data_IF_269876932683
#
_entry.id   IF_269876932683
#
_cell.length_a   1.000
_cell.length_b   1.000
_cell.length_c   1.000
_cell.angle_alpha   90.00
_cell.angle_beta   90.00
_cell.angle_gamma   90.00
#
_symmetry.space_group_name_H-M   'P 1'
#
loop_
_entity.id
_entity.type
_entity.pdbx_description
1 polymer ?
#
# COMPACT_ATOMS: atom_id res chain seq x y z
N UNK A 1 -36.13 -25.47 -33.66
CA UNK A 1 -36.63 -25.44 -32.17
C UNK A 1 -35.40 -26.10 -31.56
N UNK A 2 -35.22 -27.49 -31.67
CA UNK A 2 -34.18 -28.51 -31.07
C UNK A 2 -32.89 -27.62 -30.71
N UNK A 3 -32.27 -27.02 -32.08
CA UNK A 3 -30.94 -26.79 -32.08
C UNK A 3 -31.08 -25.61 -30.55
N UNK A 4 -31.74 -24.57 -30.75
CA UNK A 4 -31.49 -23.08 -29.71
C UNK A 4 -31.50 -23.54 -28.25
N UNK A 5 -32.68 -25.06 -28.07
CA UNK A 5 -32.39 -25.77 -26.53
C UNK A 5 -30.85 -26.35 -25.98
N UNK A 6 -30.43 -26.60 -27.53
CA UNK A 6 -29.31 -27.12 -26.79
C UNK A 6 -28.08 -25.98 -26.51
N UNK A 7 -28.31 -24.76 -27.13
CA UNK A 7 -27.69 -23.40 -27.44
C UNK A 7 -28.09 -23.18 -25.80
N UNK A 8 -29.17 -22.97 -25.41
CA UNK A 8 -29.20 -22.23 -24.62
C UNK A 8 -28.60 -23.43 -22.94
N UNK A 9 -28.99 -24.63 -23.07
CA UNK A 9 -28.14 -25.24 -22.06
C UNK A 9 -26.52 -25.17 -22.01
N UNK A 10 -25.94 -24.89 -23.32
CA UNK A 10 -24.68 -24.92 -23.18
C UNK A 10 -24.12 -23.64 -22.25
N UNK A 11 -24.79 -22.77 -23.44
CA UNK A 11 -24.79 -21.36 -22.45
C UNK A 11 -25.02 -21.09 -21.39
N UNK A 12 -25.68 -21.57 -20.29
CA UNK A 12 -25.71 -21.78 -18.93
C UNK A 12 -25.09 -22.93 -18.40
N UNK A 13 -24.74 -23.63 -18.75
CA UNK A 13 -23.50 -24.75 -18.26
C UNK A 13 -21.99 -24.38 -17.90
N UNK A 14 -22.04 -23.05 -19.24
CA UNK A 14 -20.24 -22.15 -19.23
C UNK A 14 -20.26 -21.22 -18.26
N UNK A 15 -21.94 -20.58 -18.27
CA UNK A 15 -22.07 -19.57 -17.11
C UNK A 15 -22.25 -20.13 -15.62
N UNK A 16 -22.51 -20.91 -15.19
CA UNK A 16 -22.02 -21.67 -13.59
C UNK A 16 -20.65 -22.23 -13.70
N UNK A 17 -20.10 -22.96 -14.74
CA UNK A 17 -18.34 -23.04 -14.71
C UNK A 17 -17.99 -21.96 -14.17
N UNK A 18 -17.67 -20.64 -15.33
CA UNK A 18 -17.58 -19.48 -15.40
C UNK A 18 -17.53 -18.59 -13.97
N UNK A 19 -18.60 -18.61 -13.63
CA UNK A 19 -18.69 -18.37 -12.10
C UNK A 19 -18.52 -18.87 -11.06
N UNK A 20 -18.57 -20.30 -11.08
CA UNK A 20 -17.77 -21.19 -9.73
C UNK A 20 -16.11 -20.89 -10.03
N UNK A 21 -15.56 -20.92 -11.01
CA UNK A 21 -14.08 -20.20 -11.25
C UNK A 21 -13.84 -19.14 -10.75
N UNK A 22 -14.62 -18.04 -11.15
CA UNK A 22 -14.61 -16.92 -10.48
C UNK A 22 -14.49 -16.48 -8.84
N UNK A 23 -15.52 -17.42 -8.16
CA UNK A 23 -15.70 -17.40 -6.92
C UNK A 23 -14.83 -17.97 -6.16
N UNK A 24 -14.29 -19.33 -6.90
CA UNK A 24 -13.07 -20.00 -5.81
C UNK A 24 -11.92 -19.16 -5.88
N UNK A 25 -11.62 -18.22 -6.89
CA UNK A 25 -10.66 -17.38 -6.60
C UNK A 25 -10.59 -16.11 -5.51
N UNK A 26 -11.63 -15.44 -5.98
CA UNK A 26 -12.24 -14.81 -4.43
C UNK A 26 -12.55 -15.86 -3.02
N UNK A 27 -12.41 -16.45 -3.03
CA UNK A 27 -12.81 -17.15 -1.85
C UNK A 27 -11.30 -17.39 -1.07
N UNK A 28 -10.36 -18.07 -1.93
CA UNK A 28 -9.24 -17.96 -1.60
C UNK A 28 -8.39 -16.56 -1.25
N UNK A 29 -8.79 -15.50 -2.07
CA UNK A 29 -8.01 -14.61 -1.34
C UNK A 29 -9.14 -13.85 0.35
N UNK A 30 -10.32 -14.39 0.37
CA UNK A 30 -10.98 -13.97 1.07
C UNK A 30 -10.51 -14.94 2.70
N UNK A 31 -9.86 -15.74 2.48
CA UNK A 31 -9.84 -17.23 3.20
C UNK A 31 -8.38 -17.04 3.53
N UNK A 32 -7.44 -16.63 2.54
CA UNK A 32 -6.18 -16.65 2.87
C UNK A 32 -5.44 -16.29 4.08
N UNK A 33 -5.36 -16.98 4.73
CA UNK A 33 -4.66 -16.12 6.29
C UNK A 33 -2.94 -15.19 5.64
N UNK A 34 -2.58 -14.36 6.59
CA UNK A 34 -1.67 -13.50 6.08
C UNK A 34 -0.66 -13.80 7.22
N UNK A 35 -0.31 -14.98 7.05
CA UNK A 35 1.28 -15.49 7.44
C UNK A 35 2.23 -15.20 7.15
N UNK A 36 3.04 -13.85 7.69
CA UNK A 36 3.89 -13.31 7.15
C UNK A 36 5.42 -14.25 6.78
N UNK A 37 5.64 -15.09 7.97
CA UNK A 37 6.74 -15.88 8.04
C UNK A 37 6.63 -17.02 6.79
N UNK A 38 5.67 -17.73 6.95
CA UNK A 38 5.38 -18.41 5.78
C UNK A 38 5.16 -17.88 3.98
N UNK A 39 4.95 -16.56 3.82
CA UNK A 39 5.16 -15.65 2.97
C UNK A 39 6.63 -15.59 2.79
N UNK A 40 7.35 -15.47 3.69
CA UNK A 40 8.73 -15.07 3.29
C UNK A 40 9.42 -16.14 3.31
N UNK A 41 9.08 -16.89 3.91
CA UNK A 41 9.81 -18.73 3.84
C UNK A 41 9.88 -18.92 2.33
N UNK A 42 8.19 -18.92 1.71
CA UNK A 42 8.29 -19.17 0.48
C UNK A 42 9.31 -18.46 -0.30
N UNK A 43 9.06 -16.81 -0.35
CA UNK A 43 10.13 -16.03 -1.11
C UNK A 43 11.37 -16.23 -0.97
N UNK A 44 12.17 -17.29 -0.06
CA UNK A 44 13.57 -17.64 -0.49
C UNK A 44 13.64 -18.25 -1.35
N UNK A 45 12.87 -19.37 -2.14
CA UNK A 45 12.55 -20.06 -2.63
C UNK A 45 12.37 -19.27 -4.32
N UNK A 46 11.05 -18.54 -4.38
CA UNK A 46 10.83 -18.01 -5.74
C UNK A 46 9.79 -16.83 -5.28
N UNK A 47 9.65 -15.67 -6.22
CA UNK A 47 8.76 -14.82 -6.00
C UNK A 47 7.51 -15.46 -5.84
N UNK A 48 6.41 -14.77 -5.10
CA UNK A 48 5.01 -15.27 -5.01
C UNK A 48 4.12 -14.87 -5.89
N UNK A 49 3.20 -15.99 -6.26
CA UNK A 49 1.96 -15.66 -6.87
C UNK A 49 1.12 -15.76 -5.96
N UNK A 50 0.16 -14.25 -6.72
CA UNK A 50 -0.96 -13.87 -6.39
C UNK A 50 -2.12 -14.31 -6.85
N UNK A 51 -3.29 -15.13 -6.72
CA UNK A 51 -4.17 -14.97 -7.17
C UNK A 51 -4.95 -14.03 -8.33
N UNK A 52 -5.48 -14.70 -9.15
CA UNK A 52 -6.35 -14.05 -10.29
C UNK A 52 -7.91 -13.74 -9.67
N UNK A 53 -8.06 -13.07 -8.40
CA UNK A 53 -9.05 -12.37 -8.04
C UNK A 53 -9.62 -11.39 -9.32
N UNK A 54 -10.44 -11.27 -9.53
CA UNK A 54 -11.10 -9.95 -10.12
C UNK A 54 -11.72 -8.95 -9.94
N UNK A 55 -12.34 -8.76 -7.93
CA UNK A 55 -13.47 -7.95 -7.63
C UNK A 55 -12.31 -6.76 -6.92
N UNK A 56 -12.81 -5.86 -7.20
CA UNK A 56 -12.23 -4.69 -6.12
C UNK A 56 -11.81 -5.24 -4.89
N UNK A 57 -12.99 -5.51 -4.18
CA UNK A 57 -12.50 -6.18 -2.67
C UNK A 57 -10.89 -7.19 -2.33
N UNK A 58 -10.87 -7.66 -3.25
CA UNK A 58 -10.14 -8.84 -3.34
C UNK A 58 -8.25 -7.53 -4.00
N UNK A 59 -9.08 -7.09 -5.03
CA UNK A 59 -7.56 -6.30 -5.10
C UNK A 59 -7.33 -5.23 -4.34
N UNK A 60 -7.90 -4.53 -3.47
CA UNK A 60 -7.83 -4.00 -1.92
C UNK A 60 -6.75 -4.75 -1.12
N UNK A 61 -7.68 -5.97 -0.48
CA UNK A 61 -6.77 -7.05 -0.05
C UNK A 61 -5.56 -7.42 -0.26
N UNK A 62 -5.44 -7.47 -1.57
CA UNK A 62 -4.01 -8.33 -2.17
C UNK A 62 -2.83 -7.23 -1.81
N UNK A 63 -3.31 -6.09 -2.32
CA UNK A 63 -2.08 -4.65 -2.28
C UNK A 63 -2.14 -4.26 -1.07
N UNK A 64 -3.30 -4.17 0.00
CA UNK A 64 -3.01 -4.47 1.28
C UNK A 64 -2.06 -5.05 1.87
N UNK A 65 -1.98 -6.41 1.57
CA UNK A 65 -1.08 -7.66 1.67
C UNK A 65 0.36 -7.33 1.99
N UNK A 66 0.54 -6.92 0.12
CA UNK A 66 1.50 -6.74 -0.36
C UNK A 66 2.35 -5.40 0.66
N UNK A 67 1.83 -4.49 0.77
CA UNK A 67 2.14 -3.24 1.71
C UNK A 67 2.90 -3.77 2.82
N UNK A 68 1.65 -4.27 3.39
CA UNK A 68 1.83 -4.96 4.83
C UNK A 68 3.13 -5.36 4.74
N UNK A 69 3.33 -6.73 4.23
CA UNK A 69 4.97 -7.38 3.58
C UNK A 69 5.63 -7.05 3.06
N UNK A 70 5.82 -5.84 2.42
CA UNK A 70 6.73 -5.31 1.96
C UNK A 70 7.86 -3.83 3.02
N UNK A 71 6.68 -3.65 4.00
CA UNK A 71 7.09 -2.90 5.30
C UNK A 71 6.89 -3.64 6.27
N UNK A 72 7.40 -4.86 6.55
CA UNK A 72 7.43 -5.67 7.26
C UNK A 72 8.64 -5.74 7.83
N UNK A 73 8.83 -6.00 9.16
CA UNK A 73 9.94 -6.51 9.86
C UNK A 73 10.42 -7.54 9.93
N UNK A 74 9.79 -8.42 9.66
CA UNK A 74 9.91 -9.84 9.01
C UNK A 74 10.91 -10.10 7.96
N UNK A 75 10.42 -9.09 7.22
CA UNK A 75 10.82 -8.62 5.45
C UNK A 75 12.49 -8.40 5.94
N UNK A 76 12.68 -7.51 7.01
CA UNK A 76 14.53 -6.88 7.45
C UNK A 76 14.95 -8.18 7.63
N UNK A 77 14.32 -8.88 8.67
CA UNK A 77 14.67 -9.62 8.99
C UNK A 77 15.24 -11.34 8.23
N UNK A 78 14.67 -11.09 7.26
CA UNK A 78 14.66 -12.48 6.13
C UNK A 78 15.35 -12.22 5.26
N UNK A 79 15.91 -11.22 5.17
CA UNK A 79 17.24 -11.09 4.14
C UNK A 79 16.81 -9.81 3.14
N UNK A 80 17.47 -9.17 2.09
CA UNK A 80 17.01 -8.32 1.29
C UNK A 80 16.91 -9.21 0.04
N UNK A 81 17.03 -10.48 -0.06
CA UNK A 81 17.27 -11.48 -1.49
C UNK A 81 15.06 -11.69 -1.29
N UNK A 82 14.85 -12.55 0.02
CA UNK A 82 13.33 -12.87 0.37
C UNK A 82 12.48 -11.58 -0.39
N UNK A 83 13.03 -10.45 0.56
CA UNK A 83 12.47 -9.18 0.27
C UNK A 83 12.38 -8.84 -1.00
N UNK A 84 12.80 -8.83 -1.53
CA UNK A 84 13.00 -8.41 -3.32
C UNK A 84 11.67 -9.61 -3.90
N UNK A 85 12.62 -10.83 -3.63
CA UNK A 85 11.31 -11.50 -4.39
C UNK A 85 9.92 -11.39 -3.66
N UNK A 86 9.34 -10.93 -2.82
CA UNK A 86 8.41 -10.19 -2.46
C UNK A 86 7.82 -9.17 -3.37
N UNK A 87 8.80 -8.20 -3.17
CA UNK A 87 8.50 -7.25 -4.13
C UNK A 87 8.08 -7.02 -5.90
N UNK A 88 8.99 -8.38 -6.12
CA UNK A 88 8.54 -8.43 -7.43
C UNK A 88 7.27 -9.35 -7.52
N UNK A 89 6.93 -10.24 -6.93
CA UNK A 89 5.68 -10.78 -7.29
C UNK A 89 4.57 -9.76 -6.31
N UNK A 90 4.62 -8.66 -5.56
CA UNK A 90 3.65 -7.81 -5.53
C UNK A 90 3.96 -6.56 -6.89
N UNK A 91 4.76 -6.50 -7.53
CA UNK A 91 5.17 -5.58 -8.64
C UNK A 91 3.97 -5.79 -9.63
N UNK A 92 4.25 -7.39 -9.97
CA UNK A 92 3.88 -8.03 -11.01
C UNK A 92 2.24 -8.12 -10.94
N UNK A 93 1.55 -8.01 -9.44
CA UNK A 93 0.49 -8.36 -9.49
C UNK A 93 -0.07 -7.02 -9.15
N UNK A 94 0.59 -5.73 -9.00
CA UNK A 94 0.52 -4.29 -8.79
C UNK A 94 -0.28 -3.92 -10.75
N UNK A 95 1.00 -4.35 -11.28
CA UNK A 95 0.97 -4.12 -12.52
C UNK A 95 -0.68 -4.87 -13.21
N UNK A 96 -0.39 -5.69 -12.88
CA UNK A 96 -1.95 -6.51 -13.56
C UNK A 96 -3.24 -6.16 -13.08
N UNK A 97 -3.09 -5.40 -11.49
CA UNK A 97 -4.53 -4.57 -11.21
C UNK A 97 -4.58 -3.34 -12.18
N UNK A 98 -3.13 -2.70 -12.19
CA UNK A 98 -3.21 -1.27 -12.82
C UNK A 98 -4.11 -1.26 -14.53
N UNK A 99 -3.83 -2.28 -15.12
CA UNK A 99 -4.42 -2.35 -16.16
C UNK A 99 -5.59 -2.83 -16.44
N UNK A 100 -6.47 -3.44 -15.03
CA UNK A 100 -7.77 -3.08 -15.52
C UNK A 100 -8.68 -1.78 -14.56
N UNK A 101 -7.59 -1.66 -13.60
CA UNK A 101 -7.88 -0.27 -13.02
C UNK A 101 -6.65 0.58 -12.86
N UNK A 102 -6.87 1.60 -13.52
CA UNK A 102 -5.33 2.49 -13.97
C UNK A 102 -5.46 3.19 -12.32
N UNK A 103 -6.41 3.96 -12.40
CA UNK A 103 -6.67 4.80 -11.33
C UNK A 103 -6.81 4.16 -9.30
N UNK A 104 -6.58 3.01 -9.57
CA UNK A 104 -6.10 2.68 -7.99
C UNK A 104 -5.21 2.83 -7.65
N UNK A 105 -5.19 3.69 -6.44
CA UNK A 105 -4.43 4.27 -5.64
C UNK A 105 -3.05 3.15 -4.90
N UNK A 106 -3.82 2.59 -4.16
CA UNK A 106 -3.60 1.33 -3.79
C UNK A 106 -2.13 0.79 -4.51
N UNK A 107 -2.78 0.33 -5.83
CA UNK A 107 -1.91 -0.45 -6.68
C UNK A 107 -0.61 0.28 -6.89
N UNK A 108 -1.18 1.84 -6.94
CA UNK A 108 0.21 2.58 -7.38
C UNK A 108 1.54 2.57 -6.64
N UNK A 109 0.99 2.73 -4.70
CA UNK A 109 1.98 2.80 -4.07
C UNK A 109 2.52 1.21 -3.93
N UNK A 110 2.03 -0.05 -3.64
CA UNK A 110 2.34 -0.85 -4.27
C UNK A 110 3.47 -1.20 -5.13
N UNK A 111 3.30 -0.69 -6.49
CA UNK A 111 4.73 -0.62 -7.25
C UNK A 111 5.28 -0.13 -6.91
N UNK A 112 4.82 1.58 -6.03
CA UNK A 112 6.42 1.98 -5.83
C UNK A 112 6.98 1.69 -4.90
N UNK A 113 6.89 0.93 -3.09
CA UNK A 113 7.44 0.37 -2.64
C UNK A 113 7.80 -0.85 -3.35
N UNK A 114 7.59 -1.66 -4.42
CA UNK A 114 8.43 -2.87 -4.92
C UNK A 114 9.79 -1.89 -5.66
N UNK A 115 9.17 -1.02 -6.86
CA UNK A 115 10.22 -0.15 -7.23
C UNK A 115 11.14 -0.04 -7.08
N UNK A 116 11.07 0.77 -5.56
CA UNK A 116 12.46 1.27 -4.14
C UNK A 116 13.06 0.01 -3.90
N UNK A 117 12.32 -1.25 -3.42
CA UNK A 117 12.80 -1.96 -2.82
C UNK A 117 14.02 -2.88 -3.99
N UNK A 118 13.97 -2.52 -5.45
CA UNK A 118 14.00 -2.96 -6.53
C UNK A 118 15.28 -2.22 -6.89
N UNK A 119 15.43 -1.10 -6.41
CA UNK A 119 16.39 -0.55 -6.66
C UNK A 119 15.91 0.97 -6.98
N UNK A 120 14.74 1.08 -8.30
CA UNK A 120 14.10 1.41 -9.00
C UNK A 120 14.04 2.98 -8.40
N UNK A 121 14.64 3.63 -7.94
CA UNK A 121 13.63 5.03 -6.86
C UNK A 121 13.38 5.78 -7.90
N UNK A 122 13.68 6.50 -9.13
CA UNK A 122 12.73 7.35 -10.14
C UNK A 122 11.63 6.49 -10.67
N UNK A 123 11.34 5.13 -10.79
CA UNK A 123 10.07 4.51 -11.26
C UNK A 123 9.27 4.78 -9.39
N UNK A 124 9.77 4.91 -8.30
CA UNK A 124 9.16 4.67 -7.19
C UNK A 124 8.65 6.01 -6.66
N UNK A 125 9.45 7.42 -7.13
CA UNK A 125 8.98 8.09 -7.06
C UNK A 125 7.52 8.44 -7.57
N UNK A 126 7.54 8.09 -9.49
CA UNK A 126 6.68 8.51 -10.01
C UNK A 126 5.28 7.42 -9.89
N UNK A 127 5.44 6.75 -9.49
CA UNK A 127 3.81 5.37 -9.27
C UNK A 127 3.73 6.43 -7.81
N UNK A 128 4.80 6.48 -6.64
CA UNK A 128 4.01 7.26 -5.60
C UNK A 128 3.21 8.75 -5.43
N UNK A 129 3.70 9.35 -6.50
CA UNK A 129 2.92 10.63 -7.19
C UNK A 129 1.81 10.46 -7.59
N UNK A 130 1.55 9.37 -8.57
CA UNK A 130 0.63 9.13 -9.15
C UNK A 130 -0.59 8.14 -8.27
N UNK A 131 0.01 7.31 -6.89
CA UNK A 131 -1.09 7.04 -6.27
C UNK A 131 -1.19 8.18 -4.91
N UNK A 132 -0.54 9.25 -4.81
CA UNK A 132 -1.12 10.51 -4.29
C UNK A 132 -2.62 10.90 -4.66
N UNK A 133 -1.95 11.01 -6.35
CA UNK A 133 -2.85 11.91 -7.51
C UNK A 133 -4.40 10.94 -7.49
N UNK A 134 -4.12 9.85 -7.26
CA UNK A 134 -5.76 9.34 -7.26
C UNK A 134 -6.20 9.12 -6.39
N UNK A 135 -5.80 9.30 -5.24
CA UNK A 135 -6.42 9.21 -3.86
C UNK A 135 -5.75 10.60 -3.00
N UNK A 136 -6.24 11.65 -3.08
CA UNK A 136 -5.28 13.04 -2.46
C UNK A 136 -5.72 13.44 -0.88
N UNK A 137 -7.39 12.53 -0.52
CA UNK A 137 -7.89 12.67 1.01
C UNK A 137 -7.61 11.55 1.50
N UNK A 138 -7.40 10.83 0.95
CA UNK A 138 -7.52 8.60 1.66
C UNK A 138 -6.31 9.26 2.69
N UNK A 139 -6.44 9.42 4.11
CA UNK A 139 -5.53 9.39 5.18
C UNK A 139 -5.08 8.29 5.48
N UNK A 140 -5.80 6.98 5.31
CA UNK A 140 -5.05 5.40 5.55
C UNK A 140 -3.87 5.77 4.31
N UNK A 141 -3.99 5.80 3.44
CA UNK A 141 -3.14 5.74 2.06
C UNK A 141 -2.19 6.63 2.00
N UNK A 142 -2.35 8.06 2.88
CA UNK A 142 -1.58 9.18 2.74
C UNK A 142 -0.26 8.29 3.82
N UNK A 143 -0.97 7.99 5.02
CA UNK A 143 0.38 7.40 6.43
C UNK A 143 1.11 6.43 5.29
N UNK A 144 0.43 5.21 4.72
CA UNK A 144 1.61 4.28 3.74
C UNK A 144 2.34 4.98 2.74
N UNK A 145 1.78 6.34 2.38
CA UNK A 145 2.89 6.88 1.10
C UNK A 145 3.92 7.73 2.03
N UNK A 146 3.75 8.31 3.10
CA UNK A 146 4.34 8.77 3.81
C UNK A 146 5.09 8.48 4.85
N UNK A 147 5.38 6.75 5.03
CA UNK A 147 6.24 5.54 5.24
C UNK A 147 7.14 5.49 4.31
N UNK A 148 6.82 5.21 2.85
CA UNK A 148 7.54 5.07 1.85
C UNK A 148 8.35 6.38 1.09
N UNK A 149 7.67 7.55 1.67
CA UNK A 149 8.29 8.78 1.55
C UNK A 149 9.78 9.73 1.91
N UNK A 150 9.74 8.93 2.88
CA UNK A 150 10.95 9.30 4.16
C UNK A 150 11.83 8.36 3.86
N UNK A 151 11.71 6.85 3.43
CA UNK A 151 13.06 6.18 3.19
C UNK A 151 13.45 6.81 1.38
N UNK A 152 12.64 6.95 0.40
CA UNK A 152 13.08 7.70 -0.61
C UNK A 152 13.50 9.03 -0.32
N UNK A 153 13.16 9.65 0.19
CA UNK A 153 13.45 11.42 0.75
C UNK A 153 12.28 12.34 0.21
N UNK A 154 11.73 12.78 1.28
CA UNK A 154 10.39 13.49 1.00
C UNK A 154 10.66 14.47 0.44
N UNK A 155 11.93 15.59 0.11
CA UNK A 155 12.11 16.11 -0.46
C UNK A 155 11.56 16.01 -2.09
N UNK A 156 11.71 14.84 -2.88
CA UNK A 156 12.17 14.39 -4.01
C UNK A 156 10.47 14.07 -4.77
N UNK A 157 9.83 13.73 -3.44
CA UNK A 157 8.37 13.81 -3.95
C UNK A 157 7.51 14.92 -3.88
N UNK A 158 8.18 15.93 -3.58
CA UNK A 158 8.12 17.83 -3.23
C UNK A 158 6.52 17.86 -3.02
N UNK A 159 5.31 18.09 -3.76
CA UNK A 159 4.20 18.80 -3.19
C UNK A 159 2.89 17.15 -2.83
N UNK A 160 3.29 16.19 -3.48
CA UNK A 160 2.36 15.33 -2.47
C UNK A 160 2.47 14.48 -1.74
N UNK A 161 3.98 14.42 -1.17
CA UNK A 161 4.08 14.18 0.62
C UNK A 161 3.79 15.34 1.15
N UNK A 162 3.94 16.32 1.08
CA UNK A 162 3.79 17.95 1.77
C UNK A 162 1.71 17.62 1.65
N UNK A 163 1.14 17.46 0.80
CA UNK A 163 0.10 17.58 0.90
C UNK A 163 -0.30 16.15 2.25
N UNK A 164 0.36 15.05 1.56
CA UNK A 164 -0.29 13.72 2.63
C UNK A 164 0.19 13.94 4.33
N UNK A 165 1.46 15.00 4.09
CA UNK A 165 1.73 15.61 5.74
C UNK A 165 0.79 16.41 6.38
N UNK A 166 0.56 17.11 5.72
CA UNK A 166 -0.64 18.15 5.79
C UNK A 166 -1.90 17.24 6.19
N UNK A 167 -2.84 16.56 5.50
CA UNK A 167 -4.43 15.52 5.59
C UNK A 167 -3.51 14.66 6.90
N UNK A 168 -2.50 14.32 7.33
CA UNK A 168 -2.07 13.42 8.36
C UNK A 168 -2.60 14.47 9.56
N UNK A 169 -2.03 15.53 9.58
CA UNK A 169 -1.81 16.75 10.38
C UNK A 169 -3.45 16.92 11.00
N UNK A 170 -3.90 17.24 9.82
CA UNK A 170 -5.44 17.66 9.90
C UNK A 170 -6.39 16.81 10.44
N UNK A 171 -6.02 15.15 10.48
CA UNK A 171 -7.25 13.94 10.54
C UNK A 171 -6.67 13.79 11.91
N UNK A 172 -7.19 13.84 12.85
CA UNK A 172 -7.59 13.11 14.31
C UNK A 172 -6.95 11.62 14.26
N UNK A 173 -7.33 11.10 13.40
CA UNK A 173 -6.77 9.06 13.28
C UNK A 173 -5.54 9.20 12.31
N UNK A 174 -4.93 10.28 11.99
CA UNK A 174 -3.81 10.02 11.13
C UNK A 174 -2.63 10.84 11.87
N UNK A 175 -3.03 11.79 12.47
CA UNK A 175 -1.99 12.46 13.11
C UNK A 175 -0.68 12.01 14.37
N UNK A 176 -1.08 10.87 14.95
CA UNK A 176 -0.35 9.85 16.06
C UNK A 176 0.82 9.43 15.20
N UNK A 177 0.29 8.98 13.91
CA UNK A 177 1.54 8.06 12.89
C UNK A 177 2.24 9.57 12.45
N UNK A 178 2.29 10.71 11.86
CA UNK A 178 3.19 11.76 11.57
C UNK A 178 4.25 11.90 12.55
N UNK A 179 3.26 11.82 14.04
CA UNK A 179 3.87 12.75 15.08
C UNK A 179 5.05 11.94 15.05
N UNK A 180 4.94 10.15 15.13
CA UNK A 180 5.60 9.21 15.65
C UNK A 180 6.82 9.05 14.33
N UNK A 181 6.59 8.94 13.40
CA UNK A 181 8.02 9.42 12.39
C UNK A 181 8.85 10.64 13.03
N UNK A 182 8.27 12.19 13.16
CA UNK A 182 8.71 12.67 13.29
C UNK A 182 9.77 12.43 14.46
N UNK A 183 9.63 12.00 15.73
CA UNK A 183 10.65 11.16 16.46
C UNK A 183 11.05 10.49 16.66
N UNK A 184 11.10 9.39 15.67
CA UNK A 184 11.83 8.20 15.23
C UNK A 184 12.79 8.63 14.01
N UNK A 185 12.88 9.74 13.24
CA UNK A 185 13.21 10.34 11.85
C UNK A 185 13.80 11.24 12.08
N UNK A 186 15.21 11.88 12.98
CA UNK A 186 15.84 12.77 12.98
C UNK A 186 15.69 13.54 11.61
N UNK A 187 16.40 12.87 10.66
CA UNK A 187 16.83 13.41 8.85
C UNK A 187 15.36 14.49 8.45
N UNK A 188 14.39 13.65 8.67
CA UNK A 188 13.22 14.35 7.76
C UNK A 188 12.41 15.79 9.01
N UNK A 189 12.43 16.05 10.00
CA UNK A 189 12.06 17.05 10.88
C UNK A 189 12.07 17.93 10.14
N UNK A 190 13.02 18.82 9.97
CA UNK A 190 13.06 19.92 8.88
C UNK A 190 11.46 19.91 8.43
N UNK A 191 11.95 18.63 6.94
CA UNK A 191 10.74 18.51 5.99
C UNK A 191 9.67 19.14 6.66
N UNK A 192 9.16 18.12 7.69
CA UNK A 192 7.73 17.95 8.39
C UNK A 192 7.81 19.23 8.69
N UNK A 193 8.19 19.73 9.21
CA UNK A 193 7.86 21.12 9.91
C UNK A 193 7.62 22.13 8.94
N UNK A 194 8.36 21.83 7.72
CA UNK A 194 8.27 22.72 6.56
C UNK A 194 7.03 22.59 6.07
N UNK A 195 6.66 21.19 5.96
CA UNK A 195 5.22 20.47 5.09
C UNK A 195 4.28 21.30 5.78
N UNK A 196 4.40 21.17 7.40
CA UNK A 196 3.20 21.59 8.02
C UNK A 196 2.97 22.71 8.23
N UNK A 197 4.03 23.92 7.87
CA UNK A 197 3.81 25.41 8.55
C UNK A 197 2.83 26.27 8.43
N UNK A 198 2.47 25.89 7.02
CA UNK A 198 0.65 26.58 6.63
C UNK A 198 0.08 26.43 7.38
N UNK A 199 -0.23 25.06 7.91
CA UNK A 199 -1.42 24.64 8.79
C UNK A 199 -1.37 25.58 10.25
N UNK A 200 -2.35 26.11 9.96
CA UNK A 200 -2.59 27.32 11.75
C UNK A 200 -3.71 26.52 12.65
N UNK A 201 -3.46 26.96 13.27
CA UNK A 201 -5.10 26.70 14.85
C UNK A 201 -4.18 25.57 15.37
N UNK A 202 -5.97 25.15 15.85
CA UNK A 202 -6.31 23.86 16.26
C UNK A 202 -5.15 22.63 16.41
N UNK A 203 -4.97 22.12 15.34
CA UNK A 203 -4.70 21.33 14.55
C UNK A 203 -3.15 21.10 14.40
N UNK A 204 -2.44 21.92 14.45
CA UNK A 204 -1.19 22.03 14.74
C UNK A 204 -0.63 22.03 15.89
N UNK A 205 -1.36 23.00 16.63
CA UNK A 205 -0.92 22.35 18.14
C UNK A 205 -1.45 21.55 18.30
N UNK A 206 -1.96 20.80 18.57
CA UNK A 206 -2.52 18.84 19.02
C UNK A 206 -1.54 18.53 18.26
N UNK A 207 -0.38 18.40 17.14
CA UNK A 207 0.36 17.86 16.57
C UNK A 207 1.36 17.97 17.38
N UNK A 208 2.27 19.11 17.46
CA UNK A 208 3.26 19.82 18.46
C UNK A 208 3.25 19.04 20.09
N UNK A 209 1.91 19.02 20.47
CA UNK A 209 1.34 18.51 21.54
C UNK A 209 1.89 17.07 21.95
N UNK A 210 1.60 15.91 20.71
CA UNK A 210 1.70 14.68 20.40
C UNK A 210 3.32 14.49 20.16
N UNK A 211 3.92 15.47 19.77
CA UNK A 211 5.48 14.93 19.51
C UNK A 211 6.05 15.31 21.03
N UNK A 212 5.32 16.42 21.62
CA UNK A 212 6.18 16.34 22.63
C UNK A 212 6.31 15.30 23.96
N UNK A 213 4.44 15.01 24.12
CA UNK A 213 4.15 13.74 24.80
C UNK A 213 4.86 12.25 24.19
N UNK A 214 5.27 12.03 22.88
CA UNK A 214 5.88 10.77 22.49
C UNK A 214 7.62 11.01 23.08
N UNK A 215 7.92 12.22 22.54
CA UNK A 215 9.43 12.74 23.03
C UNK A 215 9.86 12.36 24.40
N UNK A 216 8.86 12.44 25.26
CA UNK A 216 8.88 12.19 26.90
C UNK A 216 9.28 10.95 27.01
N UNK A 217 8.58 10.15 26.22
CA UNK A 217 8.44 8.77 26.81
C UNK A 217 7.21 8.17 26.79
N UNK A 218 6.03 9.28 26.79
CA UNK A 218 4.47 8.94 27.00
C UNK A 218 4.01 7.80 26.16
N UNK A 219 3.53 6.72 26.70
CA UNK A 219 2.58 5.93 25.87
C UNK A 219 1.71 6.37 24.99
N UNK A 220 2.42 6.29 23.35
CA UNK A 220 1.56 6.30 22.59
C UNK A 220 0.14 5.18 22.10
N UNK A 221 -0.69 5.51 22.49
CA UNK A 221 -2.27 4.73 22.80
C UNK A 221 -2.17 3.83 21.07
#
# INVERSE_FOLDING_TARGET
>A
MKFYRHVLIAVAALSVIFSGYVARSELKVMVRDRDEVTAFLSALQSSPKFEDAMSHASYVRQMTHCDDLMSSVSGVLMGPEALSNIAHGCLERAQQVLRSTPTMSLAHLVKADAQYINGDNELAIAALQVSQQTAPAEGWLATRRIRLAIKLGPDDLGASAVSDARLMVQDRVYRPYLARYFVATPEVQNWVIGAVSEINGRDLRLFYDLIKDQSLGGAAL
#
